data_IF_797334576278
#
_entry.id   IF_797334576278
#
_cell.length_a   1.000
_cell.length_b   1.000
_cell.length_c   1.000
_cell.angle_alpha   90.00
_cell.angle_beta   90.00
_cell.angle_gamma   90.00
#
_symmetry.space_group_name_H-M   'P 1'
#
loop_
_entity.id
_entity.type
_entity.pdbx_description
1 polymer ?
#
# COMPACT_ATOMS: atom_id res chain seq x y z
N UNK A 1 23.99 43.62 -0.85
CA UNK A 1 23.65 42.45 -0.91
C UNK A 1 23.81 41.54 0.37
N UNK A 2 22.62 40.63 1.11
CA UNK A 2 22.70 40.31 1.98
C UNK A 2 23.56 38.65 2.12
N UNK A 3 24.18 38.23 2.53
CA UNK A 3 25.36 37.45 2.26
C UNK A 3 24.13 35.86 2.96
N UNK A 4 23.79 35.26 1.83
CA UNK A 4 22.72 34.49 2.20
C UNK A 4 23.65 33.10 2.78
N UNK A 5 23.89 33.01 3.81
CA UNK A 5 24.53 32.19 4.78
C UNK A 5 24.31 30.51 4.50
N UNK A 6 25.23 30.12 3.86
CA UNK A 6 25.00 28.79 3.32
C UNK A 6 24.85 28.07 4.30
N UNK A 7 23.32 27.36 4.97
CA UNK A 7 23.06 26.55 5.88
C UNK A 7 23.83 25.31 5.69
N UNK A 8 24.99 24.52 6.66
CA UNK A 8 25.91 23.39 6.53
C UNK A 8 24.45 22.69 6.56
N UNK A 9 24.30 21.65 5.42
CA UNK A 9 23.53 20.52 5.05
C UNK A 9 23.96 19.60 6.53
N UNK A 10 23.02 18.73 7.24
CA UNK A 10 23.13 17.23 7.06
C UNK A 10 23.45 16.16 6.43
N UNK A 11 24.91 16.21 6.10
CA UNK A 11 25.59 15.06 4.68
C UNK A 11 24.56 13.70 5.24
N UNK A 12 24.15 13.16 3.81
CA UNK A 12 23.23 12.45 3.38
C UNK A 12 23.81 11.82 3.25
N UNK A 13 23.92 10.28 3.55
CA UNK A 13 24.58 9.20 3.54
C UNK A 13 24.08 8.29 1.87
N UNK A 14 24.83 7.96 0.95
CA UNK A 14 24.65 7.22 -0.38
C UNK A 14 23.38 6.08 -0.54
N UNK A 15 23.31 5.62 0.84
CA UNK A 15 22.19 4.95 0.99
C UNK A 15 21.06 5.78 0.99
N UNK A 16 20.54 6.57 1.34
CA UNK A 16 19.56 7.56 1.73
C UNK A 16 18.93 8.04 0.77
N UNK A 17 20.00 8.50 -0.24
CA UNK A 17 20.23 9.16 -1.58
C UNK A 17 19.53 8.16 -2.90
N UNK A 18 20.18 6.55 -2.62
CA UNK A 18 19.76 5.49 -3.53
C UNK A 18 18.47 5.14 -3.08
N UNK A 19 17.27 5.38 -1.66
CA UNK A 19 16.29 4.87 -1.22
C UNK A 19 15.69 6.08 -1.71
N UNK A 20 15.73 7.06 -1.44
CA UNK A 20 14.95 8.28 -2.34
C UNK A 20 14.37 8.62 -3.33
N UNK A 21 15.59 8.19 -4.42
CA UNK A 21 15.41 7.90 -5.99
C UNK A 21 14.66 6.93 -6.45
N UNK A 22 14.75 5.56 -5.54
CA UNK A 22 13.72 4.66 -6.16
C UNK A 22 12.28 5.03 -5.75
N UNK A 23 11.82 5.66 -4.89
CA UNK A 23 10.40 5.90 -4.02
C UNK A 23 9.46 6.49 -5.53
N UNK A 24 8.29 6.35 -5.57
CA UNK A 24 7.27 6.90 -6.66
C UNK A 24 7.05 8.19 -5.58
N UNK A 25 6.72 8.22 -4.24
CA UNK A 25 6.17 9.53 -3.85
C UNK A 25 6.51 9.43 -2.59
N UNK A 26 6.07 10.36 -1.81
CA UNK A 26 7.06 10.80 -0.19
C UNK A 26 6.45 10.13 0.53
N UNK A 27 5.54 9.68 0.93
CA UNK A 27 4.59 8.86 1.77
C UNK A 27 5.29 7.16 1.54
N UNK A 28 5.39 6.85 0.72
CA UNK A 28 6.03 5.59 0.14
C UNK A 28 7.80 5.79 0.92
N UNK A 29 8.54 6.66 0.70
CA UNK A 29 9.62 7.38 1.64
C UNK A 29 10.13 7.34 2.50
N UNK A 30 8.51 7.90 3.55
CA UNK A 30 8.82 8.38 4.89
C UNK A 30 8.78 6.95 5.22
N UNK A 31 7.68 5.71 5.19
CA UNK A 31 7.73 4.52 5.40
C UNK A 31 9.17 3.63 5.18
N UNK A 32 9.60 3.51 4.22
CA UNK A 32 10.44 2.75 4.01
C UNK A 32 11.38 3.14 4.76
N UNK A 33 11.65 4.83 4.41
CA UNK A 33 13.01 5.40 5.22
C UNK A 33 13.10 4.50 7.00
N UNK A 34 12.24 4.82 7.84
CA UNK A 34 11.70 4.28 8.83
C UNK A 34 12.89 2.88 9.07
N UNK A 35 12.15 2.09 7.81
CA UNK A 35 11.95 0.18 7.81
C UNK A 35 13.45 -0.08 7.48
N UNK A 36 13.82 0.80 6.92
CA UNK A 36 15.32 0.60 5.73
C UNK A 36 16.71 0.95 7.52
N UNK A 37 16.37 2.54 7.94
CA UNK A 37 17.25 3.16 8.95
C UNK A 37 16.56 3.13 10.06
N UNK A 38 16.54 2.00 10.72
CA UNK A 38 15.45 1.94 12.08
C UNK A 38 16.57 2.97 13.23
N UNK A 39 17.96 2.58 12.99
CA UNK A 39 18.66 3.50 14.18
C UNK A 39 19.19 4.41 13.76
N UNK A 40 18.61 4.94 12.25
CA UNK A 40 18.60 6.89 12.14
C UNK A 40 17.77 7.77 12.97
N UNK A 41 18.31 8.21 13.93
CA UNK A 41 17.24 9.22 15.09
C UNK A 41 17.18 10.61 13.77
N UNK A 42 16.73 10.56 12.12
CA UNK A 42 16.76 11.90 11.84
C UNK A 42 15.26 12.09 12.25
N UNK A 43 14.41 13.10 12.52
CA UNK A 43 13.17 13.91 12.36
C UNK A 43 12.69 14.37 11.22
N UNK A 44 10.97 13.86 11.29
CA UNK A 44 10.40 13.93 9.90
C UNK A 44 10.87 15.11 9.01
N UNK A 45 11.18 16.46 9.40
CA UNK A 45 11.25 17.26 8.64
C UNK A 45 12.74 17.36 8.04
N UNK A 46 13.96 16.24 9.03
CA UNK A 46 14.83 16.46 7.86
C UNK A 46 14.34 15.15 7.30
N UNK A 47 14.26 14.15 6.97
CA UNK A 47 13.59 13.46 6.10
C UNK A 47 13.14 13.80 4.85
N UNK A 48 12.10 15.18 5.38
CA UNK A 48 11.30 15.63 4.23
C UNK A 48 12.53 16.64 3.44
N UNK A 49 13.55 17.04 3.68
CA UNK A 49 14.58 17.64 3.12
C UNK A 49 15.45 16.45 2.18
N UNK A 50 15.40 15.51 2.49
CA UNK A 50 16.12 14.17 1.74
C UNK A 50 15.30 14.09 0.35
N UNK A 51 13.70 14.00 0.26
CA UNK A 51 12.64 14.34 -0.76
C UNK A 51 12.67 15.40 -1.67
N UNK A 52 12.88 16.54 -0.92
CA UNK A 52 12.72 17.76 -1.70
C UNK A 52 14.02 17.99 -2.18
N UNK A 53 15.20 16.73 -1.94
CA UNK A 53 16.20 16.88 -3.06
C UNK A 53 16.30 15.87 -3.86
N UNK A 54 15.13 15.16 -3.72
CA UNK A 54 15.22 13.98 -4.90
C UNK A 54 15.75 14.22 -6.14
N UNK A 55 15.09 15.47 -6.50
CA UNK A 55 15.55 16.08 -8.15
C UNK A 55 16.58 16.46 -8.08
N UNK A 56 17.62 16.95 -7.18
CA UNK A 56 18.96 17.03 -7.55
C UNK A 56 19.75 15.78 -7.28
N UNK A 57 19.22 14.49 -6.42
CA UNK A 57 20.20 13.36 -6.50
C UNK A 57 20.13 12.56 -7.68
N UNK A 58 18.77 12.95 -8.83
CA UNK A 58 18.37 12.02 -9.61
C UNK A 58 19.62 12.81 -11.15
N UNK A 59 19.64 14.06 -10.90
CA UNK A 59 20.40 14.95 -11.45
C UNK A 59 22.19 14.56 -11.73
N UNK A 60 22.50 14.06 -10.41
CA UNK A 60 23.84 13.57 -10.16
C UNK A 60 23.77 12.37 -10.50
N UNK A 61 22.84 11.09 -10.36
CA UNK A 61 23.06 9.50 -11.20
C UNK A 61 22.99 9.74 -12.83
N UNK A 62 22.02 10.94 -13.04
CA UNK A 62 21.92 10.93 -14.34
C UNK A 62 22.54 12.53 -14.53
N UNK A 63 24.34 12.58 -14.81
CA UNK A 63 23.80 13.84 -15.75
C UNK A 63 23.77 14.13 -16.70
N UNK A 64 23.15 15.48 -17.28
CA UNK A 64 22.42 14.93 -18.83
C UNK A 64 23.42 15.75 -19.29
N UNK A 65 23.32 14.70 -20.46
CA UNK A 65 24.52 15.07 -21.54
C UNK A 65 24.77 16.69 -21.75
N UNK A 66 25.33 17.33 -21.26
CA UNK A 66 25.47 18.75 -21.92
C UNK A 66 25.61 18.97 -23.65
N UNK A 67 24.20 19.21 -24.01
CA UNK A 67 23.77 19.50 -25.05
C UNK A 67 25.17 20.92 -25.29
N UNK A 68 26.02 20.63 -26.24
CA UNK A 68 26.74 21.77 -26.55
C UNK A 68 25.92 22.61 -26.73
N UNK A 69 25.99 24.00 -26.96
CA UNK A 69 25.28 25.53 -27.37
C UNK A 69 25.50 24.93 -28.49
N UNK A 70 24.65 24.46 -29.71
CA UNK A 70 25.01 24.42 -31.16
C UNK A 70 24.64 23.01 -31.73
N UNK A 71 24.39 22.03 -30.46
CA UNK A 71 23.66 20.77 -31.26
C UNK A 71 22.63 20.21 -31.22
N UNK A 72 22.20 19.61 -32.35
CA UNK A 72 22.10 18.80 -33.10
C UNK A 72 20.05 19.10 -33.45
N UNK A 73 19.55 19.84 -34.41
CA UNK A 73 17.74 19.16 -34.80
C UNK A 73 17.90 17.81 -34.72
N UNK A 74 17.11 17.20 -33.92
CA UNK A 74 16.89 16.20 -33.63
C UNK A 74 16.76 15.31 -35.52
N UNK A 75 17.43 14.58 -35.89
CA UNK A 75 16.74 13.54 -36.71
C UNK A 75 15.39 13.32 -36.98
N UNK A 76 14.87 14.25 -38.05
CA UNK A 76 13.58 13.74 -38.81
C UNK A 76 12.95 12.47 -38.13
N UNK A 77 14.43 11.61 -38.52
CA UNK A 77 13.73 9.97 -38.87
C UNK A 77 13.82 9.87 -37.43
N UNK A 78 14.10 10.47 -36.41
CA UNK A 78 13.92 10.30 -34.75
C UNK A 78 12.56 10.75 -34.34
N UNK A 79 12.42 11.75 -34.88
CA UNK A 79 10.75 12.27 -34.10
C UNK A 79 9.98 11.61 -34.92
N UNK A 80 10.10 10.88 -36.13
CA UNK A 80 8.86 10.29 -36.31
C UNK A 80 8.79 8.89 -35.66
N UNK A 81 9.78 8.17 -35.59
CA UNK A 81 10.38 7.09 -35.02
C UNK A 81 9.43 7.23 -33.40
N UNK A 82 9.77 8.83 -32.62
CA UNK A 82 9.48 8.88 -31.06
C UNK A 82 7.43 8.81 -31.72
N UNK A 83 6.91 9.28 -32.68
CA UNK A 83 5.83 9.57 -33.20
C UNK A 83 5.12 8.16 -32.83
N UNK A 84 5.85 7.13 -33.47
CA UNK A 84 5.64 5.61 -34.22
C UNK A 84 5.44 4.94 -32.42
N UNK A 85 6.02 5.59 -32.28
CA UNK A 85 6.21 4.51 -30.82
C UNK A 85 5.54 4.60 -29.66
N UNK A 86 5.01 6.17 -30.01
CA UNK A 86 3.90 6.78 -29.01
C UNK A 86 2.56 6.27 -29.37
N UNK A 87 2.32 6.03 -30.71
CA UNK A 87 1.07 5.48 -31.23
C UNK A 87 0.73 4.46 -31.03
N UNK A 88 1.81 3.38 -30.88
CA UNK A 88 1.79 1.72 -30.28
C UNK A 88 1.74 1.84 -28.84
N UNK A 89 2.43 2.62 -28.34
CA UNK A 89 1.81 2.90 -26.61
C UNK A 89 0.63 3.19 -26.17
N UNK A 90 0.08 3.97 -27.44
CA UNK A 90 -1.58 4.76 -27.07
C UNK A 90 -2.37 3.78 -27.31
N UNK A 91 -2.24 2.69 -28.59
CA UNK A 91 -3.30 1.56 -28.89
C UNK A 91 -3.05 0.46 -27.95
N UNK A 92 -2.03 0.25 -27.56
CA UNK A 92 -1.61 -1.00 -26.75
C UNK A 92 -2.32 -0.60 -25.35
N UNK A 93 -2.49 0.63 -25.04
CA UNK A 93 -3.17 1.34 -23.77
C UNK A 93 -4.64 1.50 -23.76
N UNK A 94 -5.16 1.53 -25.37
CA UNK A 94 -6.60 0.84 -25.53
C UNK A 94 -6.88 -0.53 -25.33
N UNK A 95 -6.20 -1.20 -26.08
CA UNK A 95 -6.34 -2.90 -25.97
C UNK A 95 -6.67 -3.19 -24.58
N UNK A 96 -5.77 -2.53 -23.26
CA UNK A 96 -5.68 -3.24 -21.93
C UNK A 96 -6.69 -2.81 -21.74
N UNK A 97 -7.20 -1.22 -21.53
CA UNK A 97 -8.97 -1.00 -20.99
C UNK A 97 -9.83 -1.89 -21.58
N UNK A 98 -9.72 -1.73 -23.02
CA UNK A 98 -11.04 -3.18 -23.57
C UNK A 98 -10.49 -4.48 -22.57
N UNK A 99 -9.65 -5.06 -22.71
CA UNK A 99 -9.28 -6.16 -21.80
C UNK A 99 -10.03 -6.10 -20.47
N UNK A 100 -9.23 -4.86 -19.80
CA UNK A 100 -10.08 -4.91 -18.53
C UNK A 100 -11.33 -4.88 -18.39
N UNK A 101 -12.00 -4.07 -18.90
CA UNK A 101 -13.87 -3.95 -19.02
C UNK A 101 -14.47 -5.70 -19.35
N UNK A 102 -13.53 -6.59 -20.94
CA UNK A 102 -14.30 -7.39 -21.31
C UNK A 102 -13.84 -8.35 -20.29
N UNK A 103 -13.01 -8.37 -19.10
CA UNK A 103 -13.17 -8.82 -17.64
C UNK A 103 -13.48 -8.80 -16.86
N UNK A 104 -13.97 -7.49 -16.83
CA UNK A 104 -14.87 -7.27 -15.75
C UNK A 104 -16.44 -7.89 -15.57
N UNK A 105 -16.38 -7.41 -17.24
CA UNK A 105 -18.13 -7.95 -17.84
C UNK A 105 -18.30 -9.80 -17.41
N UNK A 106 -16.94 -10.24 -17.71
CA UNK A 106 -17.33 -11.43 -17.24
C UNK A 106 -17.06 -11.96 -16.03
N UNK A 107 -16.11 -11.43 -15.04
CA UNK A 107 -16.20 -11.71 -13.58
C UNK A 107 -17.79 -11.13 -13.30
N UNK A 108 -18.50 -10.59 -13.68
CA UNK A 108 -19.65 -10.11 -13.53
C UNK A 108 -20.69 -11.26 -13.68
N UNK A 109 -20.72 -12.14 -14.93
CA UNK A 109 -21.28 -13.28 -15.28
C UNK A 109 -21.03 -14.30 -13.91
N UNK A 110 -19.87 -14.11 -13.50
CA UNK A 110 -19.49 -15.77 -12.41
C UNK A 110 -20.30 -15.71 -11.33
N UNK A 111 -20.25 -16.52 -10.93
CA UNK A 111 -21.44 -16.92 -9.07
C UNK A 111 -20.59 -16.04 -8.73
N UNK A 112 -21.06 -15.18 -7.63
CA UNK A 112 -20.42 -14.22 -6.44
C UNK A 112 -20.19 -15.53 -5.51
N UNK A 113 -18.89 -15.70 -5.41
CA UNK A 113 -18.67 -16.61 -4.44
C UNK A 113 -18.92 -16.44 -3.15
N UNK A 114 -20.29 -16.61 -2.64
CA UNK A 114 -20.75 -16.26 -1.40
C UNK A 114 -19.25 -18.30 -0.44
N UNK A 115 -18.90 -17.21 0.52
CA UNK A 115 -18.44 -18.53 1.62
C UNK A 115 -19.65 -19.20 2.35
N UNK A 116 -19.91 -20.22 1.83
CA UNK A 116 -21.12 -21.46 2.73
C UNK A 116 -20.55 -21.10 3.82
N UNK A 117 -21.74 -20.49 4.37
CA UNK A 117 -21.84 -20.71 5.79
C UNK A 117 -22.06 -22.20 6.20
N UNK A 118 -20.99 -22.85 6.83
CA UNK A 118 -21.04 -24.10 7.08
C UNK A 118 -22.21 -24.79 7.90
N UNK A 119 -23.32 -24.99 7.09
CA UNK A 119 -24.37 -25.43 7.65
C UNK A 119 -23.87 -27.15 7.50
N UNK A 120 -23.83 -27.73 8.54
CA UNK A 120 -23.67 -29.38 8.89
C UNK A 120 -24.31 -29.99 8.44
N UNK A 121 -24.71 -30.72 7.20
CA UNK A 121 -25.93 -31.31 6.74
C UNK A 121 -25.91 -32.96 7.31
N UNK A 122 -27.04 -33.28 8.69
CA UNK A 122 -27.74 -34.31 8.40
C UNK A 122 -27.29 -35.40 8.38
N UNK A 123 -27.91 -36.27 9.80
CA UNK A 123 -28.15 -37.73 10.12
C UNK A 123 -29.53 -37.79 10.32
N UNK A 124 -30.84 -38.55 9.28
CA UNK A 124 -31.82 -39.02 9.55
C UNK A 124 -32.36 -40.43 9.91
N UNK A 125 -33.55 -40.62 10.39
CA UNK A 125 -34.30 -40.31 11.49
C UNK A 125 -34.68 -41.62 12.67
N UNK A 126 -35.08 -41.96 13.91
CA UNK A 126 -35.53 -43.02 14.50
C UNK A 126 -36.59 -42.52 15.62
N UNK A 127 -37.62 -42.57 15.50
CA UNK A 127 -38.54 -42.17 16.68
C UNK A 127 -39.77 -43.69 16.83
N UNK A 128 -39.45 -44.27 17.89
CA UNK A 128 -41.16 -44.20 18.65
C UNK A 128 -40.78 -44.61 20.47
N UNK A 129 -41.74 -43.27 21.09
CA UNK A 129 -42.37 -43.66 22.07
C UNK A 129 -41.99 -44.50 23.48
N UNK A 130 -41.53 -44.14 24.66
CA UNK A 130 -42.59 -43.83 26.12
C UNK A 130 -42.54 -44.60 26.59
N UNK A 131 -42.57 -44.46 28.39
CA UNK A 131 -42.41 -43.27 29.87
C UNK A 131 -42.02 -43.81 31.12
N UNK A 132 -42.43 -42.28 31.75
CA UNK A 132 -42.11 -42.74 33.13
C UNK A 132 -40.52 -42.62 33.90
N UNK A 133 -40.55 -42.33 34.58
CA UNK A 133 -40.52 -41.81 36.12
C UNK A 133 -39.96 -40.82 36.87
N UNK A 134 -40.35 -40.04 37.64
CA UNK A 134 -40.56 -38.86 38.81
C UNK A 134 -39.41 -38.51 38.98
N UNK A 135 -39.42 -36.67 39.07
CA UNK A 135 -39.15 -36.03 40.19
C UNK A 135 -39.65 -36.32 41.91
N UNK A 136 -38.45 -35.91 42.46
CA UNK A 136 -38.59 -34.81 43.56
C UNK A 136 -37.29 -33.82 44.00
N UNK A 137 -37.45 -32.61 44.20
CA UNK A 137 -36.60 -31.83 45.00
C UNK A 137 -35.73 -32.54 46.02
N UNK A 138 -34.72 -31.35 46.10
CA UNK A 138 -34.06 -30.40 47.63
C UNK A 138 -33.32 -29.47 47.29
N UNK A 139 -33.40 -28.34 47.61
CA UNK A 139 -32.46 -26.90 48.23
C UNK A 139 -32.53 -27.42 50.00
N UNK A 140 -31.29 -26.70 50.45
CA UNK A 140 -30.62 -25.57 49.86
C UNK A 140 -29.04 -25.55 50.71
N UNK A 141 -28.98 -24.22 50.54
CA UNK A 141 -27.66 -23.18 51.32
C UNK A 141 -25.88 -23.41 50.89
N UNK A 142 -25.37 -22.64 50.65
CA UNK A 142 -25.27 -21.08 51.31
C UNK A 142 -24.71 -20.45 50.77
N UNK A 143 -24.85 -19.02 51.50
CA UNK A 143 -24.34 -17.72 50.35
C UNK A 143 -22.76 -17.47 49.96
N UNK A 144 -22.35 -16.42 49.89
CA UNK A 144 -21.79 -15.02 49.23
C UNK A 144 -21.75 -14.54 48.65
N UNK A 145 -22.18 -12.88 48.83
CA UNK A 145 -22.58 -12.26 47.36
C UNK A 145 -21.44 -11.48 46.77
N UNK A 146 -21.81 -10.73 46.00
CA UNK A 146 -20.88 -10.41 44.79
C UNK A 146 -20.25 -8.80 45.01
N UNK A 147 -19.20 -8.78 44.36
CA UNK A 147 -18.21 -7.45 44.64
C UNK A 147 -18.54 -6.83 43.61
N UNK A 148 -19.66 -5.55 43.96
CA UNK A 148 -19.50 -4.30 43.55
C UNK A 148 -18.45 -4.07 42.74
N UNK A 149 -18.53 -3.73 41.57
CA UNK A 149 -17.67 -2.77 40.58
C UNK A 149 -18.36 -1.54 40.54
N UNK A 150 -17.81 -0.92 41.10
CA UNK A 150 -18.45 1.07 41.24
C UNK A 150 -17.62 1.60 39.83
N UNK A 151 -18.50 1.92 38.41
CA UNK A 151 -17.90 2.96 37.71
C UNK A 151 -18.50 4.57 38.24
N UNK A 152 -17.36 5.21 38.54
CA UNK A 152 -17.82 6.64 38.52
C UNK A 152 -17.40 7.47 37.27
N UNK A 153 -18.81 8.55 37.65
CA UNK A 153 -18.98 9.59 36.59
C UNK A 153 -17.57 10.37 36.76
#
# INVERSE_FOLDING_TARGET
MPRVHKRKYEKIDQSEIDLVVQCQDSHEFYKRYRETFPDKKKGVDSIGKIWKRRGEFIKKLHPEPEIPEGAATIPPELVNMIATQNKVLTEISVLVREQLQVTKEILGYLPKWTPKTEEHIQKPPAQPRSPEHKEPVKKPGHEKPPADIMIGS
#
